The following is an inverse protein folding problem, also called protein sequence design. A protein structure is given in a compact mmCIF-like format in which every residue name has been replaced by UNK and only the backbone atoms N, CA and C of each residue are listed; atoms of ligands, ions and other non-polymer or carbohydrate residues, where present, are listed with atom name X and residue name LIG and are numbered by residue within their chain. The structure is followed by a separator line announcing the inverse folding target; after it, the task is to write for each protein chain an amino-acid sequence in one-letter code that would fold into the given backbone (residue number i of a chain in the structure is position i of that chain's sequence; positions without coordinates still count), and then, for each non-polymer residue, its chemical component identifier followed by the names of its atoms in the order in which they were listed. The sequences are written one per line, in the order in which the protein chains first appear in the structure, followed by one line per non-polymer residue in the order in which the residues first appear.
data_IF_974315134956
#
_entry.id   IF_974315134956
#
_cell.length_a   1.000
_cell.length_b   1.000
_cell.length_c   1.000
_cell.angle_alpha   90.00
_cell.angle_beta   90.00
_cell.angle_gamma   90.00
#
_symmetry.space_group_name_H-M   'P 1'
#
loop_
_entity.id
_entity.type
_entity.pdbx_description
1 polymer ?
#
# COMPACT_ATOMS: atom_id res chain seq x y z
N UNK A 1 -17.37 10.53 18.02
CA UNK A 1 -17.10 9.24 17.34
C UNK A 1 -16.18 8.00 17.25
N UNK A 2 -16.50 6.91 17.66
CA UNK A 2 -15.33 6.08 17.81
C UNK A 2 -14.94 5.24 16.79
N UNK A 3 -13.41 5.94 16.49
CA UNK A 3 -12.62 4.84 14.91
C UNK A 3 -12.38 3.29 15.62
N UNK A 4 -13.05 2.41 16.35
CA UNK A 4 -12.94 1.05 15.55
C UNK A 4 -14.69 0.61 16.36
N UNK A 5 -13.92 -0.97 14.94
CA UNK A 5 -14.91 -1.65 14.83
C UNK A 5 -14.26 -3.27 15.31
N UNK A 6 -14.55 -4.29 15.37
CA UNK A 6 -13.66 -5.72 15.76
C UNK A 6 -13.27 -6.26 14.50
N UNK A 7 -13.76 -5.64 13.11
CA UNK A 7 -13.51 -6.09 11.91
C UNK A 7 -12.10 -5.62 11.76
N UNK A 8 -11.73 -4.17 12.56
CA UNK A 8 -10.51 -3.56 12.31
C UNK A 8 -9.00 -3.88 12.93
N UNK A 9 -9.49 -5.18 13.52
CA UNK A 9 -8.37 -5.81 14.25
C UNK A 9 -7.23 -6.80 13.20
N UNK A 10 -7.69 -7.19 12.44
CA UNK A 10 -7.27 -7.61 11.37
C UNK A 10 -5.76 -6.56 10.86
N UNK A 11 -6.28 -5.54 10.43
CA UNK A 11 -5.41 -4.82 9.77
C UNK A 11 -4.47 -3.70 10.78
N UNK A 12 -5.03 -3.46 12.37
CA UNK A 12 -4.65 -2.81 13.39
C UNK A 12 -2.86 -3.91 13.98
N UNK A 13 -3.43 -5.15 13.75
CA UNK A 13 -2.47 -6.69 14.07
C UNK A 13 -1.48 -6.53 13.36
N UNK A 14 -2.02 -6.75 11.81
CA UNK A 14 -0.64 -6.64 10.47
C UNK A 14 -0.17 -5.49 10.92
N UNK A 15 -0.73 -4.19 10.67
CA UNK A 15 0.56 -2.98 10.85
C UNK A 15 1.06 -2.89 11.67
N UNK A 16 0.56 -3.40 13.08
CA UNK A 16 1.90 -3.00 14.33
C UNK A 16 2.72 -4.35 13.87
N UNK A 17 2.46 -5.23 13.33
CA UNK A 17 3.15 -6.56 13.28
C UNK A 17 4.48 -6.08 12.64
N UNK A 18 4.18 -5.30 11.25
CA UNK A 18 5.02 -4.90 10.25
C UNK A 18 5.59 -3.50 10.57
N UNK A 19 5.19 -3.01 11.64
CA UNK A 19 5.83 -1.96 11.64
C UNK A 19 6.73 -2.07 12.75
N UNK A 20 6.63 -2.81 13.55
CA UNK A 20 7.64 -3.57 14.62
C UNK A 20 8.57 -4.24 13.94
N UNK A 21 8.89 -4.96 13.00
CA UNK A 21 9.46 -5.91 12.51
C UNK A 21 10.38 -5.06 11.65
N UNK A 22 10.13 -3.70 10.65
CA UNK A 22 10.60 -3.07 10.28
C UNK A 22 11.41 -2.49 10.87
N UNK A 23 10.74 -1.50 12.08
CA UNK A 23 11.42 -0.65 13.26
C UNK A 23 12.67 -1.71 13.96
N UNK A 24 12.74 -2.86 14.05
CA UNK A 24 13.73 -3.60 14.67
C UNK A 24 14.78 -4.23 13.67
N UNK A 25 14.31 -4.57 12.25
CA UNK A 25 15.41 -4.63 11.10
C UNK A 25 15.94 -3.41 11.11
N UNK A 26 15.35 -1.96 10.67
CA UNK A 26 16.17 -1.40 10.09
C UNK A 26 17.06 -0.46 11.60
N UNK A 27 16.43 -0.43 12.23
CA UNK A 27 17.36 0.29 13.84
C UNK A 27 18.08 -0.81 13.94
N UNK A 28 18.12 -2.26 13.87
CA UNK A 28 19.38 -2.90 14.17
C UNK A 28 20.36 -3.03 13.12
N UNK A 29 20.33 -2.37 11.83
CA UNK A 29 20.82 -2.13 11.00
C UNK A 29 21.63 -1.25 10.89
N UNK A 30 20.83 0.03 11.55
CA UNK A 30 21.69 1.40 11.02
C UNK A 30 22.38 1.63 12.46
N UNK A 31 22.13 0.78 13.96
CA UNK A 31 22.82 1.01 15.03
C UNK A 31 24.24 0.56 14.37
N UNK A 32 24.31 -0.82 13.57
CA UNK A 32 25.51 -1.96 13.71
C UNK A 32 26.36 -1.16 12.14
N UNK A 33 26.19 0.21 11.83
CA UNK A 33 26.86 0.42 10.70
C UNK A 33 27.89 1.47 11.48
N UNK A 34 29.16 1.05 10.40
CA UNK A 34 30.44 1.62 11.17
C UNK A 34 30.01 3.23 11.51
N UNK A 35 31.37 3.41 12.44
CA UNK A 35 31.08 5.01 13.20
C UNK A 35 31.65 6.21 11.74
N UNK A 36 32.35 5.68 10.73
CA UNK A 36 32.73 6.50 9.54
C UNK A 36 30.95 6.60 8.86
N UNK A 37 30.30 5.48 8.38
CA UNK A 37 29.45 5.85 7.71
C UNK A 37 28.07 6.68 8.40
N UNK A 38 28.23 6.33 9.94
CA UNK A 38 27.40 7.08 10.80
C UNK A 38 27.70 8.81 10.54
N UNK A 39 28.76 8.74 10.81
CA UNK A 39 29.02 10.37 10.63
C UNK A 39 28.46 10.81 8.86
N UNK A 40 28.95 10.06 8.05
CA UNK A 40 28.78 10.70 6.54
C UNK A 40 27.22 10.87 6.68
N UNK A 41 26.59 10.11 7.54
CA UNK A 41 24.56 10.10 7.20
C UNK A 41 24.47 11.09 8.00
N UNK A 42 25.03 11.85 8.99
CA UNK A 42 24.86 12.83 9.53
C UNK A 42 25.13 13.93 8.82
N UNK A 43 26.33 14.11 8.39
CA UNK A 43 26.79 15.02 7.57
C UNK A 43 25.63 14.98 6.45
N UNK A 44 25.30 14.52 5.85
CA UNK A 44 24.78 14.39 4.15
C UNK A 44 23.24 14.80 4.53
N UNK A 45 22.49 14.45 5.86
CA UNK A 45 20.81 14.90 6.34
C UNK A 45 20.90 16.23 6.05
N UNK A 46 21.40 17.59 6.56
CA UNK A 46 21.00 18.94 6.38
C UNK A 46 21.65 19.00 4.93
N UNK A 47 22.09 18.29 3.81
CA UNK A 47 22.36 18.91 2.56
C UNK A 47 21.69 18.45 1.15
N UNK A 48 22.07 18.87 0.02
CA UNK A 48 21.49 18.72 -0.67
C UNK A 48 21.23 17.23 -1.31
N UNK A 49 22.00 16.11 -1.07
CA UNK A 49 21.80 14.99 -1.35
C UNK A 49 20.53 14.78 -0.73
N UNK A 50 19.71 15.04 0.34
CA UNK A 50 18.92 14.49 1.15
C UNK A 50 17.20 14.75 -0.08
N UNK A 51 17.99 16.28 -0.67
CA UNK A 51 16.59 16.63 -1.31
C UNK A 51 16.51 15.69 -2.74
N UNK A 52 17.76 15.43 -3.36
CA UNK A 52 18.12 14.36 -3.87
C UNK A 52 17.75 12.84 -3.83
N UNK A 53 17.49 12.16 -2.93
CA UNK A 53 17.37 11.17 -2.13
C UNK A 53 16.26 11.19 -2.32
N UNK A 54 14.96 11.97 -1.77
CA UNK A 54 13.74 12.30 -1.63
C UNK A 54 13.18 12.45 -3.05
N UNK A 55 13.67 12.85 -3.84
CA UNK A 55 13.42 13.32 -5.37
C UNK A 55 13.47 11.72 -6.36
N UNK A 56 14.48 11.16 -6.06
CA UNK A 56 15.16 9.43 -6.48
C UNK A 56 14.26 8.57 -5.88
N UNK A 57 13.66 8.69 -4.47
CA UNK A 57 12.66 7.70 -3.83
C UNK A 57 11.57 8.11 -4.11
N UNK A 58 10.71 9.15 -4.70
CA UNK A 58 9.66 9.15 -5.37
C UNK A 58 9.57 8.81 -6.75
N UNK A 59 10.56 8.82 -7.32
CA UNK A 59 10.43 8.63 -9.29
C UNK A 59 10.49 6.88 -8.85
N UNK A 60 11.62 6.08 -8.19
CA UNK A 60 11.86 4.83 -8.27
C UNK A 60 10.91 4.28 -7.31
N UNK A 61 10.68 4.87 -6.13
CA UNK A 61 9.28 3.93 -5.05
C UNK A 61 8.18 3.74 -5.64
N UNK A 62 7.58 5.29 -6.34
CA UNK A 62 6.64 5.45 -6.46
C UNK A 62 6.40 5.67 -7.69
N UNK A 63 6.54 6.06 -8.90
CA UNK A 63 6.89 6.07 -10.25
C UNK A 63 7.26 5.05 -11.07
N UNK A 64 8.23 4.42 -10.47
CA UNK A 64 8.97 3.20 -11.17
C UNK A 64 9.80 3.78 -12.47
N UNK A 65 10.16 5.04 -12.65
CA UNK A 65 10.76 5.52 -13.65
C UNK A 65 11.52 4.66 -14.59
N UNK A 66 12.24 3.95 -13.99
CA UNK A 66 12.99 2.86 -14.45
C UNK A 66 12.60 1.51 -15.35
N UNK A 67 11.26 1.29 -14.19
CA UNK A 67 10.60 -0.10 -15.35
C UNK A 67 9.99 0.91 -16.30
N UNK A 68 9.19 2.14 -16.15
CA UNK A 68 8.25 2.42 -17.11
C UNK A 68 9.32 2.80 -18.53
N UNK A 69 10.76 3.29 -18.44
CA UNK A 69 11.27 3.08 -19.44
C UNK A 69 11.98 1.93 -19.81
N UNK A 70 11.53 0.51 -19.59
CA UNK A 70 12.23 -0.55 -20.13
C UNK A 70 10.61 -0.94 -20.96
N UNK A 71 9.70 -1.11 -19.95
CA UNK A 71 8.32 -1.66 -20.44
C UNK A 71 7.20 -0.70 -19.94
N UNK A 72 6.65 0.44 -20.45
CA UNK A 72 5.84 1.05 -20.08
C UNK A 72 4.43 0.12 -19.49
N UNK A 73 3.80 -0.58 -19.93
CA UNK A 73 2.64 -1.85 -19.55
C UNK A 73 3.00 -2.05 -18.26
N UNK A 74 4.69 -2.60 -17.74
CA UNK A 74 4.72 -3.12 -16.91
C UNK A 74 4.83 -1.73 -16.15
N UNK A 75 5.32 -1.07 -16.14
CA UNK A 75 5.73 0.77 -15.52
C UNK A 75 4.57 1.14 -14.73
N UNK A 76 3.59 1.40 -15.93
CA UNK A 76 2.21 1.44 -15.55
C UNK A 76 1.48 0.93 -14.89
N UNK A 77 1.68 -0.89 -14.37
CA UNK A 77 1.02 -1.77 -13.53
C UNK A 77 1.55 -1.32 -11.93
N UNK A 78 3.05 -0.98 -12.07
CA UNK A 78 3.48 -0.66 -10.94
C UNK A 78 3.52 0.47 -10.60
N UNK A 79 3.26 1.69 -11.28
CA UNK A 79 3.20 2.95 -11.02
C UNK A 79 1.72 3.39 -10.16
N UNK A 80 0.20 2.19 -10.96
CA UNK A 80 -0.88 2.37 -10.54
C UNK A 80 -1.03 2.11 -9.07
N UNK A 81 -0.45 0.83 -8.72
CA UNK A 81 -0.41 0.07 -7.39
C UNK A 81 0.32 0.93 -6.40
N UNK A 82 1.36 1.41 -6.77
CA UNK A 82 2.09 2.05 -5.81
C UNK A 82 2.45 3.70 -5.92
N UNK A 83 2.14 4.44 -6.90
CA UNK A 83 1.38 5.65 -6.66
C UNK A 83 -0.12 5.49 -6.45
N UNK A 84 -1.01 5.35 -6.43
CA UNK A 84 -2.20 5.39 -6.79
C UNK A 84 -2.50 4.94 -4.91
N UNK A 85 -2.36 3.61 -4.43
CA UNK A 85 -1.80 3.21 -3.22
C UNK A 85 -1.76 4.17 -2.14
N UNK A 86 -0.67 5.30 -2.45
CA UNK A 86 -0.35 6.17 -2.16
C UNK A 86 -0.77 7.64 -1.95
N UNK A 87 -1.64 7.30 -2.78
CA UNK A 87 -2.43 8.76 -3.14
C UNK A 87 -3.95 8.52 -2.65
N UNK A 88 -4.34 7.31 -2.33
CA UNK A 88 -5.59 6.81 -2.14
C UNK A 88 -5.42 6.83 -0.37
N UNK A 89 -4.47 7.16 0.33
CA UNK A 89 -4.11 6.94 1.87
C UNK A 89 -4.13 8.71 1.73
N UNK A 90 -2.89 9.44 1.20
CA UNK A 90 -3.25 10.47 1.61
C UNK A 90 -4.48 11.66 1.25
N UNK A 91 -5.20 11.19 0.04
CA UNK A 91 -6.54 11.88 0.16
C UNK A 91 -7.58 11.18 1.10
N UNK A 92 -7.10 10.37 1.53
CA UNK A 92 -8.32 9.94 2.27
C UNK A 92 -8.52 10.21 4.17
N UNK A 93 -6.18 10.78 4.25
CA UNK A 93 -6.02 11.52 5.53
C UNK A 93 -7.08 13.18 5.28
N UNK A 94 -6.07 13.54 4.19
CA UNK A 94 -6.78 14.91 3.63
C UNK A 94 -8.57 15.17 4.10
N UNK A 95 -9.23 13.89 3.38
CA UNK A 95 -10.62 13.89 3.53
C UNK A 95 -10.99 13.79 5.46
N UNK A 96 -10.60 12.89 6.17
CA UNK A 96 -10.52 13.02 7.42
C UNK A 96 -10.18 14.50 7.67
N UNK A 97 -8.98 15.23 7.46
CA UNK A 97 -8.98 16.31 7.91
C UNK A 97 -10.07 17.16 7.89
N UNK A 98 -10.88 17.25 6.73
CA UNK A 98 -11.55 18.25 6.08
C UNK A 98 -12.53 17.95 6.99
N UNK A 99 -12.81 17.11 7.24
CA UNK A 99 -14.74 16.74 8.25
C UNK A 99 -13.82 16.65 9.80
N UNK A 100 -12.48 16.69 10.52
CA UNK A 100 -12.58 16.72 11.70
C UNK A 100 -11.83 17.42 12.42
N UNK A 101 -10.74 18.54 11.22
CA UNK A 101 -9.87 19.22 11.59
C UNK A 101 -8.59 18.85 12.24
N UNK A 102 -7.91 19.12 12.66
CA UNK A 102 -6.30 18.86 13.47
C UNK A 102 -6.80 17.90 14.55
N UNK A 103 -8.05 17.06 14.53
CA UNK A 103 -8.09 16.36 16.09
C UNK A 103 -7.60 14.86 15.01
N UNK A 104 -6.85 14.50 16.44
CA UNK A 104 -6.27 12.93 16.28
C UNK A 104 -7.26 11.81 15.96
N UNK A 105 -7.07 11.26 14.57
CA UNK A 105 -7.82 9.91 13.84
C UNK A 105 -6.79 8.80 14.20
N UNK A 106 -7.24 7.68 14.36
CA UNK A 106 -6.32 6.54 14.39
C UNK A 106 -5.76 6.08 12.65
N UNK A 107 -5.05 5.76 12.82
CA UNK A 107 -4.68 4.95 11.58
C UNK A 107 -6.06 3.98 11.02
N UNK A 108 -6.04 3.20 11.46
CA UNK A 108 -8.09 2.75 11.48
C UNK A 108 -8.80 3.62 10.81
N UNK A 109 -8.98 4.28 11.61
CA UNK A 109 -9.72 5.74 11.40
C UNK A 109 -9.55 6.06 9.96
N UNK A 110 -7.97 6.36 9.57
CA UNK A 110 -8.46 7.09 8.16
C UNK A 110 -8.75 5.92 6.69
N UNK A 111 -7.96 4.33 6.89
CA UNK A 111 -8.00 3.49 5.65
C UNK A 111 -9.68 3.19 6.40
N UNK A 112 -10.72 2.82 7.28
CA UNK A 112 -11.86 2.47 7.08
C UNK A 112 -12.96 3.84 7.50
N UNK A 113 -12.46 4.89 7.09
CA UNK A 113 -12.98 6.31 7.13
C UNK A 113 -14.60 6.44 6.47
N UNK A 114 -14.70 5.97 5.30
CA UNK A 114 -16.31 5.48 4.67
C UNK A 114 -17.06 4.68 5.68
N UNK A 115 -16.40 3.33 6.40
CA UNK A 115 -17.50 3.11 7.28
C UNK A 115 -18.21 3.78 8.48
N UNK A 116 -16.96 4.48 9.28
CA UNK A 116 -17.31 5.43 10.49
C UNK A 116 -18.38 6.55 10.21
N UNK A 117 -17.89 7.17 8.82
CA UNK A 117 -18.17 8.73 8.63
C UNK A 117 -19.82 8.32 7.80
N UNK A 118 -20.62 7.44 7.71
CA UNK A 118 -22.09 7.28 7.47
C UNK A 118 -22.52 8.27 7.19
N UNK A 119 -22.39 8.87 8.73
CA UNK A 119 -23.48 9.87 9.13
C UNK A 119 -22.99 11.59 8.66
N UNK A 120 -21.93 11.84 8.26
CA UNK A 120 -21.60 13.08 7.64
C UNK A 120 -21.78 13.40 6.28
N UNK A 121 -21.86 14.61 6.23
CA UNK A 121 -22.88 15.27 5.03
C UNK A 121 -21.73 14.99 3.71
N UNK A 122 -21.79 14.39 2.83
CA UNK A 122 -21.31 13.99 1.95
C UNK A 122 -20.30 15.04 1.11
N UNK A 123 -19.00 14.93 0.80
CA UNK A 123 -17.94 16.22 -0.29
C UNK A 123 -17.95 15.27 -1.58
N UNK A 124 -18.54 15.61 -2.37
CA UNK A 124 -18.71 15.04 -3.62
C UNK A 124 -17.26 14.88 -4.17
N UNK A 125 -16.38 16.26 -4.43
CA UNK A 125 -15.04 16.29 -4.83
C UNK A 125 -14.13 15.06 -4.27
N UNK A 126 -14.62 14.83 -2.94
CA UNK A 126 -13.46 13.33 -2.18
C UNK A 126 -14.19 12.29 -2.89
N UNK A 127 -15.48 11.97 -2.63
CA UNK A 127 -16.23 10.72 -3.50
C UNK A 127 -15.44 11.00 -4.96
N UNK A 128 -15.48 11.58 -5.62
CA UNK A 128 -15.03 11.90 -7.13
C UNK A 128 -13.51 11.02 -6.91
N UNK A 129 -12.47 11.93 -6.65
CA UNK A 129 -11.31 11.56 -6.29
C UNK A 129 -10.85 10.29 -5.81
N UNK A 130 -11.18 9.86 -4.75
CA UNK A 130 -11.53 8.76 -4.16
C UNK A 130 -11.67 7.52 -5.18
N UNK A 131 -13.06 7.37 -5.51
CA UNK A 131 -13.34 6.73 -6.72
C UNK A 131 -12.56 6.64 -7.94
N UNK A 132 -11.92 8.20 -8.44
CA UNK A 132 -11.14 7.84 -9.65
C UNK A 132 -9.83 7.15 -9.44
N UNK A 133 -9.01 7.13 -8.04
CA UNK A 133 -8.13 6.83 -7.62
C UNK A 133 -7.89 5.10 -7.31
N UNK A 134 -9.32 4.69 -6.82
CA UNK A 134 -9.61 3.53 -6.50
C UNK A 134 -9.58 3.00 -8.35
N UNK A 135 -10.28 3.36 -9.10
CA UNK A 135 -10.45 2.72 -10.93
C UNK A 135 -9.04 2.92 -10.93
N UNK A 136 -8.57 3.95 -10.92
CA UNK A 136 -6.27 4.07 -11.22
C UNK A 136 -5.88 2.35 -10.70
N UNK A 137 -5.80 2.39 -9.17
CA UNK A 137 -5.30 1.20 -8.85
C UNK A 137 -5.83 -0.27 -9.44
N UNK A 138 -7.34 -0.10 -9.59
CA UNK A 138 -8.04 -1.06 -9.89
C UNK A 138 -7.35 -2.08 -11.54
N UNK A 139 -7.22 -0.96 -12.14
CA UNK A 139 -6.36 -0.85 -13.82
C UNK A 139 -5.41 -1.87 -13.67
N UNK A 140 -4.40 -1.40 -12.26
CA UNK A 140 -3.24 -2.04 -12.46
C UNK A 140 -3.47 -3.49 -11.63
N UNK A 141 -3.88 -3.56 -10.83
CA UNK A 141 -4.51 -4.71 -10.62
C UNK A 141 -4.79 -5.82 -11.36
N UNK A 142 -6.16 -5.48 -12.50
CA UNK A 142 -6.38 -6.18 -14.15
C UNK A 142 -5.62 -6.64 -14.36
N UNK A 143 -4.37 -5.77 -14.61
CA UNK A 143 -3.26 -5.76 -15.66
C UNK A 143 -1.99 -6.94 -14.98
N UNK A 144 -2.17 -7.06 -13.80
CA UNK A 144 -1.63 -7.80 -13.07
C UNK A 144 -2.29 -9.26 -12.94
N UNK A 145 -3.72 -9.35 -12.97
CA UNK A 145 -4.24 -10.36 -13.13
C UNK A 145 -3.53 -10.93 -14.56
N UNK A 146 -4.25 -10.33 -15.56
CA UNK A 146 -3.90 -10.64 -16.81
C UNK A 146 -2.53 -11.11 -17.15
N UNK A 147 -1.29 -10.13 -16.47
CA UNK A 147 -0.24 -10.93 -16.52
C UNK A 147 -0.34 -11.84 -16.14
N UNK A 148 -0.55 -12.50 -14.78
CA UNK A 148 -0.50 -13.95 -14.16
C UNK A 148 -1.20 -15.05 -15.14
N UNK A 149 -2.34 -15.13 -15.39
CA UNK A 149 -3.24 -15.63 -16.67
C UNK A 149 -2.49 -16.27 -17.35
N UNK A 150 -1.74 -14.93 -18.61
CA UNK A 150 -1.02 -14.92 -19.46
C UNK A 150 0.50 -15.37 -19.25
N UNK A 151 1.40 -15.63 -18.55
CA UNK A 151 2.15 -15.90 -17.95
C UNK A 151 2.83 -17.43 -18.28
N UNK A 152 1.69 -18.03 -18.17
CA UNK A 152 1.27 -19.54 -18.40
C UNK A 152 1.53 -19.58 -20.45
N UNK A 153 1.19 -18.55 -20.67
CA UNK A 153 0.91 -18.89 -22.29
C UNK A 153 2.52 -18.24 -23.09
N UNK A 154 3.28 -17.43 -22.00
CA UNK A 154 4.29 -16.36 -22.71
C UNK A 154 5.49 -17.40 -22.29
N UNK A 155 5.17 -18.79 -22.72
CA UNK A 155 6.24 -19.41 -22.22
C UNK A 155 7.68 -19.24 -20.96
N UNK A 156 7.45 -18.62 -20.20
CA UNK A 156 8.46 -18.43 -19.04
C UNK A 156 8.48 -19.61 -18.38
N UNK A 157 10.19 -20.17 -19.44
CA UNK A 157 11.06 -21.14 -18.52
C UNK A 157 11.52 -21.22 -17.17
N UNK A 158 11.49 -20.31 -16.46
CA UNK A 158 11.48 -20.19 -14.97
C UNK A 158 10.80 -18.97 -14.31
N UNK A 159 9.68 -19.28 -13.73
CA UNK A 159 9.30 -19.35 -12.70
C UNK A 159 9.90 -18.99 -11.41
N UNK A 160 10.39 -18.23 -11.09
CA UNK A 160 10.89 -17.99 -9.83
C UNK A 160 10.10 -18.68 -8.42
N UNK A 161 10.78 -19.25 -7.74
CA UNK A 161 10.06 -20.19 -6.28
C UNK A 161 9.56 -19.87 -5.47
N UNK A 162 8.02 -18.82 -5.57
CA UNK A 162 7.72 -18.15 -4.44
C UNK A 162 7.46 -18.88 -2.51
N UNK A 163 8.33 -18.32 -2.01
CA UNK A 163 7.83 -19.29 -1.00
C UNK A 163 6.96 -18.96 -0.27
N UNK A 164 6.29 -19.61 0.53
CA UNK A 164 5.09 -19.57 1.24
C UNK A 164 4.54 -18.20 1.33
N UNK A 165 5.06 -17.17 1.88
CA UNK A 165 5.07 -16.10 2.26
C UNK A 165 4.77 -14.96 1.37
N UNK A 166 5.60 -14.96 0.13
CA UNK A 166 5.37 -14.49 -1.19
C UNK A 166 4.06 -14.58 -1.75
N UNK A 167 3.65 -16.28 -2.18
CA UNK A 167 2.28 -16.20 -2.58
C UNK A 167 1.02 -15.45 -1.55
N UNK A 168 1.29 -15.86 -0.12
CA UNK A 168 0.87 -15.28 0.71
C UNK A 168 0.31 -13.77 0.53
N UNK A 169 1.53 -12.78 0.77
CA UNK A 169 1.69 -11.50 0.67
C UNK A 169 0.97 -10.99 -1.02
N UNK A 170 1.27 -11.94 -2.33
CA UNK A 170 0.34 -11.19 -3.30
C UNK A 170 -0.69 -11.89 -3.48
N UNK A 171 -1.07 -12.82 -2.81
CA UNK A 171 -2.91 -12.76 -3.12
C UNK A 171 -3.59 -11.89 -2.21
N UNK A 172 -3.08 -11.87 -0.93
CA UNK A 172 -3.43 -10.60 -0.31
C UNK A 172 -3.61 -9.33 -1.16
N UNK A 173 -2.42 -8.54 -1.59
CA UNK A 173 -2.56 -7.92 -2.60
C UNK A 173 -3.41 -7.85 -3.56
N UNK A 174 -3.77 -8.66 -4.00
CA UNK A 174 -4.62 -8.76 -5.45
C UNK A 174 -6.04 -8.38 -5.20
N UNK A 175 -6.05 -8.43 -3.47
CA UNK A 175 -7.65 -8.96 -2.77
C UNK A 175 -7.92 -7.46 -2.31
N UNK A 176 -7.35 -6.54 -2.41
CA UNK A 176 -7.25 -5.70 -0.88
C UNK A 176 -8.02 -4.44 -1.82
N UNK A 177 -7.55 -4.35 -3.09
CA UNK A 177 -8.39 -3.26 -3.69
C UNK A 177 -10.00 -3.61 -4.49
N UNK A 178 -10.01 -4.82 -4.50
CA UNK A 178 -11.78 -5.64 -4.97
C UNK A 178 -11.97 -5.18 -3.85
N UNK A 179 -11.47 -5.48 -2.90
CA UNK A 179 -12.36 -6.11 -1.63
C UNK A 179 -12.62 -4.42 -1.12
N UNK A 180 -11.65 -3.52 -0.86
CA UNK A 180 -12.45 -2.03 -0.45
C UNK A 180 -13.59 -1.65 -1.24
N UNK A 181 -13.60 -1.72 -2.98
CA UNK A 181 -15.00 -1.44 -3.98
C UNK A 181 -16.06 -2.17 -3.22
N UNK A 182 -15.67 -3.51 -2.87
CA UNK A 182 -17.14 -4.62 -2.59
C UNK A 182 -18.03 -3.45 -1.30
N UNK A 183 -16.77 -3.24 -0.22
CA UNK A 183 -17.35 -3.10 0.95
C UNK A 183 -17.53 -1.20 0.89
N UNK A 184 -17.18 -0.18 0.29
CA UNK A 184 -17.41 1.01 -0.07
C UNK A 184 -18.42 1.07 -1.11
N UNK A 185 -18.83 0.17 -1.77
CA UNK A 185 -19.77 0.37 -2.40
C UNK A 185 -21.33 -0.39 -1.73
N UNK A 186 -20.72 -1.31 -1.08
CA UNK A 186 -21.89 -1.73 0.39
C UNK A 186 -22.61 -1.21 1.12
N UNK A 187 -21.35 0.08 1.43
CA UNK A 187 -21.81 1.01 2.02
C UNK A 187 -22.50 1.88 1.60
N UNK A 188 -22.04 2.21 0.29
CA UNK A 188 -23.27 3.36 -0.69
C UNK A 188 -24.43 2.65 -0.70
N UNK A 189 -24.45 1.34 -0.83
CA UNK A 189 -26.18 0.89 -1.29
C UNK A 189 -26.92 1.46 0.25
N UNK A 190 -26.53 1.31 1.21
CA UNK A 190 -27.01 1.43 2.30
C UNK A 190 -27.59 2.83 2.86
N UNK A 191 -26.44 3.75 2.88
CA UNK A 191 -25.87 4.61 3.58
C UNK A 191 -26.05 6.57 2.49
N UNK A 192 -26.18 5.32 1.27
CA UNK A 192 -25.60 6.62 0.42
C UNK A 192 -24.10 7.07 0.00
N UNK A 193 -23.61 8.32 -0.71
CA UNK A 193 -22.31 8.73 -0.91
C UNK A 193 -22.03 7.91 -2.33
N UNK A 194 -20.52 7.98 -2.12
CA UNK A 194 -20.08 7.48 -3.28
C UNK A 194 -20.04 8.07 -4.99
N UNK A 195 -19.35 8.22 -5.67
CA UNK A 195 -19.07 9.00 -6.80
C UNK A 195 -19.82 7.74 -8.17
N UNK A 196 -18.99 8.11 -9.42
CA UNK A 196 -19.35 7.57 -10.18
C UNK A 196 -18.82 5.72 -10.36
N UNK A 197 -18.16 5.42 -9.49
CA UNK A 197 -17.46 3.84 -9.36
C UNK A 197 -18.54 3.17 -7.84
N UNK A 198 -18.04 3.52 -6.96
CA UNK A 198 -18.63 3.28 -5.98
C UNK A 198 -20.46 3.48 -5.67
N UNK A 199 -20.55 4.51 -6.32
CA UNK A 199 -22.19 4.93 -5.93
C UNK A 199 -22.94 4.09 -7.14
N UNK A 200 -22.38 3.61 -8.35
CA UNK A 200 -23.43 3.13 -9.40
C UNK A 200 -22.97 1.80 -8.82
N UNK A 201 -22.16 0.98 -8.60
CA UNK A 201 -22.18 -0.26 -7.75
C UNK A 201 -23.41 -0.09 -6.87
N UNK A 202 -22.82 0.50 -5.83
CA UNK A 202 -23.63 0.49 -4.99
C UNK A 202 -25.38 0.55 -5.18
N UNK A 203 -25.84 1.73 -6.08
CA UNK A 203 -27.28 1.67 -6.80
C UNK A 203 -27.14 0.29 -7.26
N UNK A 204 -26.67 -0.20 -7.98
CA UNK A 204 -27.05 -1.54 -8.51
C UNK A 204 -27.04 -2.44 -7.48
N UNK A 205 -26.42 -2.77 -6.08
CA UNK A 205 -26.83 -3.41 -5.21
C UNK A 205 -27.85 -3.35 -4.64
N UNK A 206 -28.30 -1.88 -4.17
CA UNK A 206 -29.50 -1.16 -3.49
C UNK A 206 -30.87 -1.67 -4.51
N UNK A 207 -30.60 -1.67 -5.73
CA UNK A 207 -32.01 -2.23 -6.55
C UNK A 207 -31.91 -3.56 -6.95
N UNK A 208 -30.67 -4.44 -6.18
CA UNK A 208 -30.98 -5.86 -6.79
C UNK A 208 -31.17 -6.36 -5.51
N UNK A 209 -30.59 -6.77 -4.24
CA UNK A 209 -30.88 -7.15 -2.91
C UNK A 209 -31.45 -6.50 -2.13
N UNK A 210 -31.56 -7.01 -1.20
CA UNK A 210 -32.78 -6.70 0.03
C UNK A 210 -31.41 -6.63 1.12
N UNK A 211 -32.53 -5.25 2.14
CA UNK A 211 -31.74 -4.49 3.17
C UNK A 211 -30.68 -5.41 3.81
N UNK A 212 -31.96 -6.28 4.46
CA UNK A 212 -30.54 -7.55 5.52
C UNK A 212 -29.60 -8.16 4.87
N UNK A 213 -29.83 -8.28 3.03
CA UNK A 213 -28.52 -9.40 2.76
C UNK A 213 -27.48 -7.99 2.77
N UNK A 214 -27.62 -7.24 2.06
CA UNK A 214 -26.78 -5.83 2.51
C UNK A 214 -25.98 -5.84 3.03
N UNK A 215 -26.56 -5.82 4.09
CA UNK A 215 -26.10 -5.19 5.79
C UNK A 215 -24.91 -6.55 6.36
N UNK A 216 -25.12 -7.82 5.82
CA UNK A 216 -24.68 -8.91 5.97
C UNK A 216 -23.40 -8.65 4.71
N UNK A 217 -23.68 -8.61 4.13
CA UNK A 217 -22.72 -8.35 2.84
C UNK A 217 -21.70 -7.43 2.95
N UNK A 218 -22.05 -5.81 3.66
CA UNK A 218 -21.35 -4.92 3.91
C UNK A 218 -20.44 -5.42 4.87
N UNK A 219 -20.84 -5.79 6.34
CA UNK A 219 -20.05 -6.71 7.13
C UNK A 219 -18.74 -7.65 6.80
N UNK A 220 -19.77 -8.48 5.87
CA UNK A 220 -18.35 -9.60 5.44
C UNK A 220 -17.55 -8.73 4.72
N UNK A 221 -17.51 -7.91 3.79
CA UNK A 221 -17.14 -7.19 2.63
C UNK A 221 -15.69 -6.16 3.88
N UNK A 222 -16.39 -5.58 4.82
CA UNK A 222 -14.95 -4.79 5.43
C UNK A 222 -14.24 -5.27 6.06
N UNK A 223 -14.88 -6.63 6.63
CA UNK A 223 -14.06 -8.04 7.12
C UNK A 223 -13.40 -8.17 6.52
N UNK A 224 -13.66 -8.77 4.86
CA UNK A 224 -12.33 -9.36 4.12
C UNK A 224 -11.42 -8.43 3.47
N UNK A 225 -12.00 -7.50 3.27
CA UNK A 225 -10.55 -6.03 3.29
C UNK A 225 -9.81 -5.96 4.32
N UNK A 226 -10.14 -5.70 5.63
CA UNK A 226 -9.33 -5.65 6.97
C UNK A 226 -8.87 -7.07 6.87
N UNK A 227 -9.34 -8.16 6.31
CA UNK A 227 -8.35 -9.19 6.52
C UNK A 227 -6.91 -9.40 5.49
N UNK A 228 -7.22 -9.10 4.56
CA UNK A 228 -6.66 -8.95 3.28
C UNK A 228 -5.43 -8.29 3.29
N UNK A 229 -5.75 -6.35 4.14
CA UNK A 229 -4.67 -6.01 4.53
C UNK A 229 -3.97 -6.31 5.61
N UNK A 230 -4.42 -6.86 6.56
CA UNK A 230 -3.88 -7.93 8.00
C UNK A 230 -2.50 -8.37 7.01
N UNK A 231 -3.19 -9.80 6.57
CA UNK A 231 -2.34 -10.70 5.99
C UNK A 231 -1.41 -10.31 5.31
N UNK A 232 -1.56 -8.98 4.58
CA UNK A 232 -0.86 -8.73 3.46
C UNK A 232 1.02 -7.62 4.50
N UNK A 233 0.10 -7.39 5.62
CA UNK A 233 1.37 -6.49 6.29
C UNK A 233 2.05 -7.54 7.24
N UNK A 234 1.45 -8.39 7.78
CA UNK A 234 1.96 -9.88 8.48
C UNK A 234 2.78 -10.34 7.75
N UNK A 235 2.79 -11.16 6.07
CA UNK A 235 3.53 -11.44 5.42
C UNK A 235 4.68 -10.20 4.44
N UNK A 236 4.52 -9.39 4.27
CA UNK A 236 5.35 -8.36 3.40
C UNK A 236 6.63 -8.52 4.38
N UNK A 237 7.34 -8.52 5.53
CA UNK A 237 8.78 -8.26 6.27
C UNK A 237 9.61 -9.73 5.68
N UNK A 238 8.32 -10.87 5.59
CA UNK A 238 9.42 -11.98 4.94
C UNK A 238 9.28 -12.27 3.60
N UNK A 239 8.72 -11.76 3.22
CA UNK A 239 8.67 -11.88 1.49
C UNK A 239 9.44 -10.79 0.70
N UNK A 240 9.73 -10.98 -0.91
CA UNK A 240 10.23 -10.34 -1.56
C UNK A 240 9.85 -9.14 -1.64
N UNK A 241 8.75 -8.55 -0.99
CA UNK A 241 7.88 -7.45 -1.08
C UNK A 241 8.58 -6.26 0.23
N UNK A 242 9.29 -6.99 0.80
CA UNK A 242 10.30 -5.94 1.84
C UNK A 242 10.57 -4.59 0.87
N UNK A 243 11.02 -4.99 0.18
CA UNK A 243 11.79 -3.91 -1.32
C UNK A 243 11.00 -2.80 -1.02
N UNK A 244 9.84 -2.83 -1.20
CA UNK A 244 8.77 -1.51 -1.24
C UNK A 244 8.91 -0.90 -0.37
N UNK A 245 9.47 -1.00 1.19
CA UNK A 245 9.93 0.04 2.23
C UNK A 245 11.07 -0.01 2.75
N UNK A 246 12.16 -1.19 2.03
CA UNK A 246 13.82 -1.19 2.22
C UNK A 246 14.39 -0.21 0.89
N UNK A 247 13.70 -0.41 -0.05
CA UNK A 247 14.37 0.54 -1.25
C UNK A 247 14.62 2.14 -0.72
N UNK A 248 13.92 2.78 0.03
CA UNK A 248 13.53 4.18 0.04
C UNK A 248 14.44 4.58 1.27
N UNK A 249 14.87 3.76 2.48
CA UNK A 249 16.39 4.02 3.48
C UNK A 249 17.51 3.80 2.76
N UNK A 250 17.48 2.53 1.64
CA UNK A 250 18.67 2.58 0.75
C UNK A 250 19.35 3.31 -0.15
N UNK A 251 18.17 3.92 -0.57
CA UNK A 251 18.22 5.58 -1.94
C UNK A 251 18.79 6.35 -1.04
N UNK A 252 18.67 6.65 0.17
CA UNK A 252 19.30 7.63 1.28
C UNK A 252 20.52 7.21 1.72
N UNK A 253 20.72 6.40 1.99
CA UNK A 253 21.91 5.67 2.33
C UNK A 253 23.05 5.69 1.23
N UNK A 254 22.47 5.55 -0.41
CA UNK A 254 23.73 5.38 -1.42
C UNK A 254 23.74 6.93 -1.69
N UNK A 255 22.95 7.37 -1.34
CA UNK A 255 23.05 9.24 -1.25
C UNK A 255 23.87 10.03 -0.66
N UNK A 256 23.82 9.24 0.30
CA UNK A 256 24.91 9.84 1.77
C UNK A 256 26.24 9.26 1.64
N UNK A 257 26.74 8.12 0.26
CA UNK A 257 27.83 8.58 -0.23
C UNK A 257 28.40 6.29 0.80
N UNK A 258 27.35 6.17 1.37
CA UNK A 258 27.54 4.75 1.61
C UNK A 258 27.57 3.60 0.46
N UNK A 259 28.93 2.78 0.63
CA UNK A 259 29.11 1.41 -0.69
C UNK A 259 29.40 -0.28 0.24
N UNK A 260 28.99 -0.79 -0.67
CA UNK A 260 29.14 -2.07 0.12
C UNK A 260 30.96 -2.48 -0.29
N UNK A 261 31.02 -3.01 0.96
CA UNK A 261 32.29 -2.98 1.31
C UNK A 261 33.10 -4.74 1.24
N UNK A 262 34.23 -4.78 0.99
CA UNK A 262 34.25 -6.45 0.73
C UNK A 262 34.30 -7.45 2.05
N UNK A 263 34.18 -6.86 3.16
CA UNK A 263 33.56 -7.95 4.40
C UNK A 263 31.64 -7.18 4.05
N UNK A 264 31.10 -8.48 4.34
CA UNK A 264 29.42 -8.11 4.54
C UNK A 264 29.11 -7.45 5.52
N UNK A 265 28.61 -6.13 5.30
CA UNK A 265 28.74 -4.84 6.46
C UNK A 265 26.92 -4.90 6.71
N UNK A 266 26.35 -3.62 7.08
CA UNK A 266 24.65 -3.61 7.45
C UNK A 266 24.48 -3.10 6.27
N UNK A 267 25.05 -2.54 5.58
CA UNK A 267 24.40 -1.96 3.66
C UNK A 267 23.90 -2.88 3.40
N UNK A 268 24.78 -3.82 2.78
CA UNK A 268 25.00 -5.25 1.97
C UNK A 268 23.47 -5.53 2.55
N UNK A 269 22.88 -5.44 3.65
CA UNK A 269 21.29 -6.20 4.21
C UNK A 269 20.24 -5.19 3.57
N UNK A 270 21.48 -4.27 3.92
CA UNK A 270 19.47 -2.78 2.51
C UNK A 270 19.60 -3.11 1.81
N UNK A 271 20.72 -3.38 0.71
CA UNK A 271 21.12 -3.78 -0.78
C UNK A 271 19.94 -5.54 -1.08
N UNK A 272 20.41 -6.28 -0.08
CA UNK A 272 19.42 -7.59 -0.29
C UNK A 272 18.19 -7.26 -0.36
N UNK A 273 17.57 -6.43 0.84
CA UNK A 273 16.17 -7.00 1.27
C UNK A 273 15.66 -5.30 0.02
N UNK A 274 16.77 -4.67 -0.13
CA UNK A 274 15.88 -3.95 -1.61
C UNK A 274 15.67 -4.39 -2.60
N UNK A 275 16.30 -5.42 -3.09
CA UNK A 275 16.48 -6.29 -4.15
C UNK A 275 15.22 -7.14 -4.49
N UNK A 276 14.72 -6.38 -5.61
CA UNK A 276 13.34 -7.36 -5.70
C UNK A 276 13.31 -9.27 -6.37
N UNK A 277 14.64 -9.13 -6.84
CA UNK A 277 15.12 -10.64 -7.25
C UNK A 277 15.89 -11.50 -6.44
N UNK A 278 16.45 -10.88 -5.47
CA UNK A 278 17.55 -11.64 -4.47
C UNK A 278 16.37 -11.85 -3.07
#
# INVERSE_FOLDING_TARGET
MTFFAPFCLPFIIGALTMFSILAWKWGSWLWRLSRADKLAVLRAVPTRATWEALREAVCEALLHRRIFRINPVLGYMHMSLALGWFLLIAVGWAETLAYMGLRYVPLQGHVFFKYFATGLPHKPVFDFVMDLLLLFVLSGVALAWFKRLRSRALGLRRTTRHVAGDRVALAALWFIFPARLAAESATCALYGGGSFLTGTLGGWMAAHAGTMALMNFETVAWWFYSSCLGLFFVALPFSRYMHIFTEIPLIFLRRYGLRSSEKEGSYDRFQVEACSRC
#
